data_IF_816429573721
#
_entry.id   IF_816429573721
#
_cell.length_a   1.000
_cell.length_b   1.000
_cell.length_c   1.000
_cell.angle_alpha   90.00
_cell.angle_beta   90.00
_cell.angle_gamma   90.00
#
_symmetry.space_group_name_H-M   'P 1'
#
loop_
_entity.id
_entity.type
_entity.pdbx_description
1 polymer ?
#
# COMPACT_ATOMS: atom_id res chain seq x y z
N UNK A 1 -34.80 -13.69 11.77
CA UNK A 1 -33.00 -13.99 12.44
C UNK A 1 -31.59 -13.27 12.24
N UNK A 2 -31.33 -12.44 12.96
CA UNK A 2 -30.06 -11.83 12.88
C UNK A 2 -28.91 -13.06 13.87
N UNK A 3 -28.11 -13.13 12.44
CA UNK A 3 -26.72 -13.65 13.19
C UNK A 3 -26.16 -12.71 13.91
N UNK A 4 -26.16 -13.23 15.07
CA UNK A 4 -25.49 -12.98 16.38
C UNK A 4 -23.57 -13.28 16.19
N UNK A 5 -22.62 -12.47 15.72
CA UNK A 5 -21.71 -12.97 15.29
C UNK A 5 -20.66 -11.84 16.53
N UNK A 6 -20.33 -12.65 17.75
CA UNK A 6 -20.01 -12.04 18.77
C UNK A 6 -18.27 -13.54 18.33
N UNK A 7 -17.12 -13.08 18.61
CA UNK A 7 -16.42 -14.14 18.96
C UNK A 7 -15.05 -14.26 17.54
N UNK A 8 -14.19 -13.12 17.40
CA UNK A 8 -12.71 -13.57 18.09
C UNK A 8 -11.29 -12.80 17.18
N UNK A 9 -11.59 -12.76 15.84
CA UNK A 9 -10.89 -12.08 15.50
C UNK A 9 -11.02 -10.89 14.75
N UNK A 10 -10.38 -10.24 14.61
CA UNK A 10 -10.11 -8.95 13.94
C UNK A 10 -10.61 -9.00 12.65
N UNK A 11 -11.50 -8.35 11.79
CA UNK A 11 -11.45 -8.85 10.62
C UNK A 11 -11.01 -8.28 9.85
N UNK A 12 -10.37 -8.74 8.46
CA UNK A 12 -9.09 -8.62 7.81
C UNK A 12 -9.09 -6.99 7.26
N UNK A 13 -8.03 -6.81 6.93
CA UNK A 13 -7.96 -5.06 6.75
C UNK A 13 -8.39 -4.78 5.57
N UNK A 14 -8.87 -5.67 4.55
CA UNK A 14 -9.00 -5.41 2.95
C UNK A 14 -11.05 -5.19 4.18
N UNK A 15 -11.21 -5.97 4.39
CA UNK A 15 -12.68 -5.66 5.24
C UNK A 15 -13.41 -4.41 6.16
N UNK A 16 -12.40 -4.16 6.93
CA UNK A 16 -12.49 -2.77 7.56
C UNK A 16 -12.41 -1.70 6.73
N UNK A 17 -11.49 -1.19 6.01
CA UNK A 17 -11.09 -0.22 5.36
C UNK A 17 -11.36 -0.77 3.79
N UNK A 18 -12.47 -1.43 2.84
CA UNK A 18 -13.20 -1.54 1.88
C UNK A 18 -13.10 -0.05 1.16
N UNK A 19 -14.03 0.73 1.55
CA UNK A 19 -14.30 2.07 1.08
C UNK A 19 -12.46 3.10 0.36
N UNK A 20 -12.07 2.97 2.03
CA UNK A 20 -10.68 3.62 1.50
C UNK A 20 -9.41 3.20 0.69
N UNK A 21 -9.74 1.17 0.75
CA UNK A 21 -9.39 0.92 -0.65
C UNK A 21 -9.67 1.23 -2.02
N UNK A 22 -11.36 0.84 -2.49
CA UNK A 22 -11.69 1.78 -3.02
C UNK A 22 -11.53 3.18 -3.58
N UNK A 23 -11.52 4.35 -2.78
CA UNK A 23 -11.26 5.40 -3.12
C UNK A 23 -9.46 5.16 -3.30
N UNK A 24 -8.46 4.36 -3.17
CA UNK A 24 -7.32 4.50 -3.65
C UNK A 24 -7.29 4.10 -5.09
N UNK A 25 -8.09 3.29 -5.06
CA UNK A 25 -7.92 1.93 -6.64
C UNK A 25 -8.33 3.05 -7.16
N UNK A 26 -9.63 3.54 -7.13
CA UNK A 26 -10.12 4.87 -8.11
C UNK A 26 -9.23 6.00 -8.70
N UNK A 27 -8.60 6.67 -7.34
CA UNK A 27 -7.25 7.69 -7.78
C UNK A 27 -5.62 7.31 -8.21
N UNK A 28 -5.38 5.93 -8.10
CA UNK A 28 -4.29 5.09 -8.44
C UNK A 28 -4.16 5.13 -10.06
N UNK A 29 -3.44 5.80 -10.52
CA UNK A 29 -3.01 5.84 -11.82
C UNK A 29 -1.46 5.23 -12.25
N UNK A 30 -0.82 4.60 -11.01
CA UNK A 30 0.31 3.83 -11.24
C UNK A 30 0.37 2.65 -11.47
N UNK A 31 1.24 2.13 -12.19
CA UNK A 31 1.56 0.61 -12.57
C UNK A 31 1.57 -0.05 -11.10
N UNK A 32 0.58 -1.31 -11.71
CA UNK A 32 0.23 -2.25 -10.61
C UNK A 32 0.82 -3.78 -11.09
N UNK A 33 2.01 -4.18 -10.60
CA UNK A 33 2.67 -5.15 -10.57
C UNK A 33 1.27 -6.52 -10.44
N UNK A 34 2.10 -7.91 -11.46
CA UNK A 34 1.09 -8.46 -11.81
C UNK A 34 0.40 -9.37 -10.10
N UNK A 35 -0.65 -9.54 -10.24
CA UNK A 35 -1.51 -10.22 -9.08
C UNK A 35 -1.13 -9.41 -7.67
N UNK A 36 -1.15 -8.48 -8.24
CA UNK A 36 -1.46 -6.93 -6.81
C UNK A 36 -3.19 -6.19 -7.42
N UNK A 37 -3.74 -5.95 -6.45
CA UNK A 37 -5.06 -5.17 -6.44
C UNK A 37 -4.60 -4.00 -6.33
N UNK A 38 -3.38 -2.96 -6.09
CA UNK A 38 -3.15 -1.77 -5.49
C UNK A 38 -1.53 -1.37 -6.22
N UNK A 39 -1.47 -0.04 -6.46
CA UNK A 39 0.20 -0.32 -6.77
C UNK A 39 1.13 0.30 -5.03
N UNK A 40 2.25 0.28 -5.49
CA UNK A 40 2.86 0.39 -4.34
C UNK A 40 2.60 2.55 -3.80
N UNK A 41 2.42 2.71 -4.25
CA UNK A 41 2.26 4.37 -4.10
C UNK A 41 0.88 3.94 -3.66
N UNK A 42 0.00 3.90 -3.69
CA UNK A 42 -1.31 3.57 -3.08
C UNK A 42 -1.28 2.69 -2.14
N UNK A 43 -0.30 1.51 -1.84
CA UNK A 43 0.04 0.90 -0.61
C UNK A 43 0.44 1.76 0.06
N UNK A 44 1.35 2.19 0.02
CA UNK A 44 2.23 3.43 1.28
C UNK A 44 1.09 4.48 1.58
N UNK A 45 -0.20 5.02 0.90
CA UNK A 45 -0.76 6.13 1.20
C UNK A 45 -2.10 5.25 2.50
N UNK A 46 -2.18 4.31 1.99
CA UNK A 46 -3.37 3.18 3.02
C UNK A 46 -2.40 3.04 4.09
N UNK A 47 -0.76 2.90 4.19
CA UNK A 47 -0.45 2.62 5.68
C UNK A 47 0.29 3.53 6.00
N UNK A 48 0.38 4.87 5.58
CA UNK A 48 1.09 5.96 6.39
C UNK A 48 0.10 7.41 6.59
N UNK A 49 -1.05 6.79 5.57
CA UNK A 49 -2.12 8.05 5.60
C UNK A 49 -1.88 8.83 4.80
N UNK A 50 -3.18 9.58 4.11
CA UNK A 50 -3.11 10.67 2.85
C UNK A 50 -4.48 11.28 3.09
N UNK A 51 -3.73 12.34 3.92
CA UNK A 51 -5.51 13.41 3.65
C UNK A 51 -5.67 14.30 2.80
N UNK A 52 -5.09 13.91 1.28
CA UNK A 52 -5.70 14.41 0.19
C UNK A 52 -6.58 13.34 0.10
N UNK A 53 -6.60 12.00 -0.06
CA UNK A 53 -7.66 11.22 -0.01
C UNK A 53 -8.37 11.06 0.52
N UNK A 54 -8.02 11.82 2.17
CA UNK A 54 -9.65 11.00 3.36
C UNK A 54 -8.89 9.94 4.14
N UNK A 55 -7.88 9.27 3.99
CA UNK A 55 -6.90 7.95 4.52
C UNK A 55 -6.59 8.36 5.70
N UNK A 56 -6.90 7.79 6.72
CA UNK A 56 -6.33 7.87 8.20
C UNK A 56 -5.25 7.09 8.40
N UNK A 57 -4.17 7.18 8.68
CA UNK A 57 -2.52 6.74 9.51
C UNK A 57 -3.45 5.26 10.09
N UNK A 58 -2.71 4.08 9.13
CA UNK A 58 -3.09 2.80 10.27
C UNK A 58 -2.15 2.29 11.13
N UNK A 59 -0.79 2.65 10.59
CA UNK A 59 0.57 2.03 11.84
C UNK A 59 1.06 3.34 12.27
N UNK A 60 1.03 3.16 13.88
CA UNK A 60 2.07 4.02 14.29
C UNK A 60 3.42 3.68 14.56
N UNK A 61 4.06 4.32 13.20
CA UNK A 61 5.53 4.66 12.86
C UNK A 61 6.20 6.15 13.26
N UNK A 62 6.92 6.07 14.16
CA UNK A 62 7.52 6.82 14.40
C UNK A 62 7.94 8.11 13.36
N UNK A 63 7.93 9.23 12.97
CA UNK A 63 8.42 9.94 11.60
C UNK A 63 9.71 10.01 11.45
N UNK A 64 10.72 9.60 11.74
CA UNK A 64 11.75 9.43 11.73
C UNK A 64 12.57 7.92 10.76
N UNK A 65 11.35 7.13 11.30
CA UNK A 65 12.03 5.89 10.37
C UNK A 65 11.23 5.97 9.36
N UNK A 66 10.01 6.64 8.97
CA UNK A 66 9.07 6.11 7.96
C UNK A 66 10.19 6.63 6.89
N UNK A 67 10.97 7.27 6.11
CA UNK A 67 11.90 7.47 5.19
C UNK A 67 12.48 6.20 4.58
N UNK A 68 12.92 5.48 5.57
CA UNK A 68 13.50 4.47 5.40
C UNK A 68 12.85 3.02 5.21
N UNK A 69 11.60 2.98 5.28
CA UNK A 69 10.65 2.01 5.33
C UNK A 69 9.86 2.25 4.01
N UNK A 70 9.87 4.00 3.67
CA UNK A 70 9.14 4.15 2.41
C UNK A 70 10.10 3.44 1.11
N UNK A 71 11.75 3.69 1.93
CA UNK A 71 12.60 3.73 1.04
C UNK A 71 12.82 2.05 0.44
N UNK A 72 12.98 1.19 1.75
CA UNK A 72 12.79 0.08 1.59
C UNK A 72 11.30 -1.22 0.72
N UNK A 73 10.57 -0.41 0.87
CA UNK A 73 8.89 -0.72 0.32
C UNK A 73 8.97 -0.66 -1.25
N UNK A 74 10.17 0.82 -2.28
CA UNK A 74 10.06 1.20 -2.75
C UNK A 74 11.75 -0.06 -3.77
N UNK A 75 12.60 -0.01 -3.26
CA UNK A 75 13.57 -0.82 -3.69
C UNK A 75 13.14 -2.36 -3.69
N UNK A 76 12.26 -2.66 -3.21
CA UNK A 76 11.48 -3.85 -3.42
C UNK A 76 11.05 -3.87 -4.65
N UNK A 77 10.21 -3.04 -5.47
CA UNK A 77 10.27 -3.55 -6.64
C UNK A 77 10.72 -3.98 -7.82
N UNK A 78 10.16 -5.19 -8.10
CA UNK A 78 11.05 -5.58 -9.08
C UNK A 78 11.42 -5.14 -10.15
N UNK A 79 10.61 -4.46 -10.57
CA UNK A 79 10.10 -3.37 -11.72
C UNK A 79 11.64 -2.47 -12.14
N UNK A 80 11.61 -1.60 -10.88
CA UNK A 80 12.96 -0.82 -10.66
C UNK A 80 14.11 -1.47 -10.07
N UNK A 81 14.21 -2.45 -9.66
CA UNK A 81 15.20 -3.32 -9.62
C UNK A 81 15.57 -3.84 -11.07
N UNK A 82 14.82 -4.20 -11.98
CA UNK A 82 14.80 -4.92 -13.48
C UNK A 82 15.17 -3.47 -14.11
N UNK A 83 15.14 -2.37 -14.27
CA UNK A 83 15.55 -1.19 -14.88
C UNK A 83 16.64 -0.83 -14.35
N UNK A 84 17.17 -0.67 -13.17
CA UNK A 84 18.75 -0.45 -12.75
C UNK A 84 19.86 -1.86 -13.51
N UNK A 85 18.92 -2.93 -13.91
CA UNK A 85 19.95 -4.13 -14.73
C UNK A 85 19.95 -3.95 -15.93
N UNK A 86 19.30 -3.45 -16.73
CA UNK A 86 18.96 -2.85 -17.82
C UNK A 86 20.24 -1.97 -18.32
N UNK A 87 20.30 -0.98 -17.39
CA UNK A 87 20.73 0.50 -17.59
C UNK A 87 22.12 0.75 -17.38
N UNK A 88 22.32 -0.18 -16.68
CA UNK A 88 24.33 -1.04 -16.40
C UNK A 88 24.81 -1.77 -17.20
N UNK A 89 24.46 -2.16 -18.37
CA UNK A 89 24.83 -2.92 -19.50
C UNK A 89 25.06 -2.74 -20.96
N UNK A 90 25.18 -1.49 -21.33
CA UNK A 90 26.00 -1.05 -22.26
C UNK A 90 26.85 0.12 -22.34
N UNK A 91 28.30 -0.31 -21.81
CA UNK A 91 29.19 0.20 -22.32
C UNK A 91 30.58 -1.28 -22.25
#
# INVERSE_FOLDING_TARGET
MSPQNNHLQRPPAAVLYADELAKLKQNDNAPCPPGWQLSLPAARAFILGDSAQNISRKVVISPWICPYISRHLLSLNPLQARCRRYSRGER
#
